data_IF_932406314601
#
_entry.id   IF_932406314601
#
_cell.length_a   1.000
_cell.length_b   1.000
_cell.length_c   1.000
_cell.angle_alpha   90.00
_cell.angle_beta   90.00
_cell.angle_gamma   90.00
#
_symmetry.space_group_name_H-M   'P 1'
#
loop_
_entity.id
_entity.type
_entity.pdbx_description
1 polymer ?
#
# COMPACT_ATOMS: atom_id res chain seq x y z
N UNK A 1 -14.75 16.60 -2.44
CA UNK A 1 -13.33 15.84 -3.02
C UNK A 1 -12.39 15.85 -2.17
N UNK A 2 -11.78 14.61 -1.92
CA UNK A 2 -11.32 14.03 -0.54
C UNK A 2 -9.76 14.98 -0.90
N UNK A 3 -9.26 14.70 0.37
CA UNK A 3 -7.55 15.81 0.43
C UNK A 3 -6.96 14.88 0.41
N UNK A 4 -6.60 14.58 -1.28
CA UNK A 4 -5.49 13.37 -1.46
C UNK A 4 -4.52 14.15 -2.93
N UNK A 5 -3.54 13.20 -2.94
CA UNK A 5 -3.05 13.22 -4.11
C UNK A 5 -2.28 12.18 -4.74
N UNK A 6 -2.18 11.91 -5.97
CA UNK A 6 -1.13 10.37 -5.54
C UNK A 6 -0.16 10.73 -6.83
N UNK A 7 0.86 9.74 -6.74
CA UNK A 7 1.57 9.76 -7.94
C UNK A 7 1.97 8.60 -8.31
N UNK A 8 2.00 8.25 -9.52
CA UNK A 8 2.24 7.02 -10.05
C UNK A 8 3.91 7.07 -10.65
N UNK A 9 4.57 6.00 -10.46
CA UNK A 9 6.65 5.58 -10.73
C UNK A 9 6.19 4.33 -11.26
N UNK A 10 7.30 4.49 -12.70
CA UNK A 10 7.56 3.70 -13.35
C UNK A 10 9.20 3.27 -13.48
N UNK A 11 9.50 2.31 -13.45
CA UNK A 11 10.56 1.92 -13.37
C UNK A 11 10.86 1.30 -14.69
N UNK A 12 11.25 1.71 -15.85
CA UNK A 12 11.73 0.76 -16.71
C UNK A 12 12.75 -0.19 -16.69
N UNK A 13 13.76 -0.31 -15.71
CA UNK A 13 14.69 -1.19 -15.37
C UNK A 13 13.99 -2.96 -14.78
N UNK A 14 13.00 -2.57 -14.26
CA UNK A 14 12.56 -3.79 -13.39
C UNK A 14 11.70 -4.66 -14.46
N UNK A 15 11.59 -6.04 -15.11
CA UNK A 15 10.82 -6.43 -15.86
C UNK A 15 9.37 -6.43 -15.57
N UNK A 16 8.65 -6.13 -16.22
CA UNK A 16 7.08 -5.95 -16.54
C UNK A 16 6.28 -6.95 -15.64
N UNK A 17 6.77 -8.47 -15.29
CA UNK A 17 6.39 -9.21 -15.12
C UNK A 17 6.13 -9.06 -13.22
N UNK A 18 7.42 -8.15 -12.84
CA UNK A 18 6.88 -8.23 -11.23
C UNK A 18 6.14 -6.56 -11.41
N UNK A 19 5.30 -6.84 -9.96
CA UNK A 19 5.14 -5.53 -9.26
C UNK A 19 5.62 -4.68 -8.71
N UNK A 20 6.92 -4.85 -8.37
CA UNK A 20 8.23 -3.84 -8.14
C UNK A 20 8.71 -2.51 -9.73
N UNK A 21 7.91 -3.27 -10.59
CA UNK A 21 8.11 -1.96 -12.09
C UNK A 21 7.05 -0.91 -12.08
N UNK A 22 5.90 -0.83 -11.43
CA UNK A 22 5.17 0.16 -10.82
C UNK A 22 5.26 0.62 -9.49
N UNK A 23 4.99 1.59 -8.94
CA UNK A 23 4.26 2.35 -7.76
C UNK A 23 3.20 3.27 -8.15
N UNK A 24 2.78 3.11 -6.92
CA UNK A 24 1.52 4.29 -6.77
C UNK A 24 1.66 4.00 -5.33
N UNK A 25 1.69 6.02 -5.12
CA UNK A 25 1.87 6.22 -3.73
C UNK A 25 1.02 7.33 -3.52
N UNK A 26 -0.15 7.83 -2.34
CA UNK A 26 -0.91 8.45 -1.90
C UNK A 26 -0.39 9.50 -1.05
N UNK A 27 -0.13 10.58 -0.95
CA UNK A 27 -0.52 11.20 0.41
C UNK A 27 -1.61 12.12 0.27
N UNK A 28 -2.09 12.20 1.38
CA UNK A 28 -3.44 12.87 2.83
C UNK A 28 -3.01 14.29 3.21
N UNK A 29 -3.63 15.56 2.84
CA UNK A 29 -3.51 16.72 3.67
C UNK A 29 -4.32 17.28 2.47
N UNK A 30 -5.16 18.51 3.54
CA UNK A 30 -5.60 19.82 3.09
C UNK A 30 -4.97 20.36 2.41
N UNK A 31 -3.71 20.80 2.73
CA UNK A 31 -2.85 21.32 1.64
C UNK A 31 -2.08 19.93 0.69
N UNK A 32 -2.83 20.12 -0.54
CA UNK A 32 -1.97 19.53 -1.34
C UNK A 32 -0.67 19.25 -1.98
N UNK A 33 -0.10 20.40 -1.22
CA UNK A 33 1.54 20.58 -1.86
C UNK A 33 2.53 19.98 -0.81
N UNK A 34 1.82 19.62 0.83
CA UNK A 34 2.22 19.16 1.78
C UNK A 34 1.75 17.66 1.47
N UNK A 35 0.76 17.17 0.60
CA UNK A 35 0.31 15.88 0.55
C UNK A 35 1.19 15.40 -0.52
N UNK A 36 1.97 15.85 -1.25
CA UNK A 36 2.82 15.59 -2.61
C UNK A 36 3.86 15.36 -2.24
N UNK A 37 4.53 15.98 -1.09
CA UNK A 37 5.34 16.15 -0.35
C UNK A 37 5.76 14.92 0.01
N UNK A 38 4.86 14.28 1.48
CA UNK A 38 4.67 12.68 1.84
C UNK A 38 4.38 11.65 0.86
N UNK A 39 4.12 11.62 -0.48
CA UNK A 39 3.80 10.84 -1.73
C UNK A 39 5.10 10.80 -1.63
N UNK A 40 6.51 11.44 -1.87
CA UNK A 40 7.65 11.53 -2.57
C UNK A 40 8.62 10.96 -1.54
N UNK A 41 8.78 11.51 -0.12
CA UNK A 41 9.29 10.76 1.13
C UNK A 41 9.03 9.22 1.32
N UNK A 42 7.33 8.75 1.23
CA UNK A 42 6.78 7.77 1.58
C UNK A 42 7.60 7.10 -0.01
N UNK A 43 7.30 7.53 -0.96
CA UNK A 43 8.02 6.51 -2.29
C UNK A 43 9.81 6.79 -2.04
N UNK A 44 10.86 7.17 -1.38
CA UNK A 44 12.10 6.62 -0.86
C UNK A 44 12.08 6.31 0.62
N UNK A 45 11.36 6.29 1.46
CA UNK A 45 11.18 5.57 2.74
C UNK A 45 11.45 4.32 2.78
N UNK A 46 12.82 4.23 3.29
CA UNK A 46 13.19 2.85 3.83
C UNK A 46 14.22 2.10 2.51
N UNK A 47 14.01 2.81 1.00
CA UNK A 47 15.09 2.34 -0.40
C UNK A 47 16.33 2.92 -0.31
N UNK A 48 17.64 1.90 -0.34
CA UNK A 48 18.57 2.50 -0.69
C UNK A 48 19.06 2.24 -2.12
N UNK A 49 20.52 3.44 -2.40
CA UNK A 49 20.63 4.05 -3.60
C UNK A 49 20.69 2.81 -4.75
N UNK A 50 21.12 2.03 -4.46
CA UNK A 50 21.23 0.76 -5.32
C UNK A 50 20.42 0.06 -5.73
N UNK A 51 18.97 0.30 -5.38
CA UNK A 51 17.66 -0.26 -5.90
C UNK A 51 17.40 0.39 -6.79
N UNK A 52 17.93 1.59 -7.08
CA UNK A 52 17.70 2.13 -8.08
C UNK A 52 18.87 2.12 -9.45
N UNK A 53 18.51 0.62 -10.26
CA UNK A 53 19.13 -0.39 -11.33
C UNK A 53 19.05 0.36 -12.67
N UNK A 54 20.11 0.07 -13.41
CA UNK A 54 20.40 0.59 -14.91
C UNK A 54 19.95 -0.46 -15.90
N UNK A 55 19.00 -1.53 -15.10
CA UNK A 55 18.47 -2.68 -15.58
C UNK A 55 19.09 -3.91 -16.30
N UNK A 56 20.15 -3.78 -16.26
CA UNK A 56 20.92 -4.88 -16.42
C UNK A 56 20.53 -6.43 -15.65
N UNK A 57 20.63 -7.48 -16.30
CA UNK A 57 20.85 -8.79 -15.50
C UNK A 57 21.16 -9.30 -14.45
N UNK A 58 22.20 -8.65 -13.46
CA UNK A 58 22.75 -8.72 -12.61
C UNK A 58 22.22 -8.23 -11.38
N UNK A 59 21.77 -6.72 -11.63
CA UNK A 59 21.34 -6.09 -10.93
C UNK A 59 19.81 -6.07 -10.54
N UNK A 60 19.33 -6.53 -11.87
CA UNK A 60 17.81 -7.35 -12.00
C UNK A 60 17.46 -8.25 -10.54
N UNK A 61 18.34 -9.26 -10.83
CA UNK A 61 18.74 -10.52 -9.87
C UNK A 61 18.46 -10.20 -8.28
N UNK A 62 19.62 -9.02 -8.37
CA UNK A 62 19.64 -8.54 -6.72
C UNK A 62 18.84 -8.26 -6.41
N UNK A 63 18.30 -7.52 -6.91
CA UNK A 63 17.25 -6.42 -6.60
C UNK A 63 15.60 -7.27 -6.28
N UNK A 64 15.66 -8.21 -7.14
CA UNK A 64 14.37 -9.02 -7.02
C UNK A 64 15.04 -10.24 -6.37
N UNK A 65 15.69 -10.69 -5.39
CA UNK A 65 16.42 -11.51 -4.54
C UNK A 65 15.44 -11.99 -3.35
N UNK A 66 15.33 -10.72 -2.84
CA UNK A 66 14.37 -10.52 -1.73
C UNK A 66 12.47 -10.00 -2.09
N UNK A 67 12.18 -10.90 -0.53
CA UNK A 67 10.74 -11.15 -0.83
C UNK A 67 9.86 -10.25 -1.75
N UNK A 68 9.50 -9.37 -0.80
CA UNK A 68 8.15 -8.51 -1.59
C UNK A 68 8.56 -7.51 -3.04
N UNK A 69 9.55 -7.81 -3.48
CA UNK A 69 10.27 -7.03 -4.60
C UNK A 69 10.14 -7.98 -5.70
N UNK A 70 9.87 -9.66 -5.45
CA UNK A 70 9.62 -10.23 -6.19
C UNK A 70 8.68 -10.77 -6.75
N UNK A 71 7.05 -10.13 -6.11
CA UNK A 71 5.69 -10.39 -6.34
C UNK A 71 5.68 -10.38 -7.62
N UNK A 72 5.01 -11.10 -8.72
CA UNK A 72 4.19 -11.09 -9.59
C UNK A 72 3.42 -10.36 -10.16
N UNK A 73 2.78 -9.71 -11.11
CA UNK A 73 1.72 -9.11 -11.27
C UNK A 73 0.63 -9.95 -11.50
N UNK A 74 -0.51 -9.59 -10.78
CA UNK A 74 -1.68 -10.42 -10.97
C UNK A 74 -2.57 -9.99 -12.59
N UNK A 75 -3.33 -10.67 -13.15
CA UNK A 75 -4.22 -10.54 -14.15
C UNK A 75 -4.74 -9.06 -14.17
N UNK A 76 -4.55 -8.63 -14.94
CA UNK A 76 -5.17 -6.99 -15.13
C UNK A 76 -6.85 -6.99 -14.32
N UNK A 77 -7.23 -8.20 -14.68
CA UNK A 77 -8.67 -8.30 -14.33
C UNK A 77 -9.17 -8.67 -12.57
N UNK A 78 -7.60 -8.87 -11.96
CA UNK A 78 -7.54 -8.85 -10.55
C UNK A 78 -8.22 -7.43 -9.58
N UNK A 79 -8.60 -8.35 -8.34
CA UNK A 79 -8.56 -6.74 -7.61
C UNK A 79 -8.54 -6.96 -6.12
N UNK A 80 -7.02 -7.70 -6.14
CA UNK A 80 -6.10 -8.11 -4.72
C UNK A 80 -4.97 -6.93 -4.96
N UNK A 81 -5.51 -6.17 -3.95
CA UNK A 81 -4.78 -4.81 -4.12
C UNK A 81 -3.85 -4.59 -2.81
N UNK A 82 -4.00 -5.64 -2.27
CA UNK A 82 -3.11 -5.62 -0.58
C UNK A 82 -1.69 -5.12 -0.85
N UNK A 83 -1.01 -5.43 -1.77
CA UNK A 83 0.59 -5.11 -2.04
C UNK A 83 0.45 -3.84 -2.47
N UNK A 84 -0.60 -3.02 -3.37
CA UNK A 84 -0.59 -1.34 -3.48
C UNK A 84 -1.12 -1.19 -1.81
N UNK A 85 -1.71 -1.55 -1.12
CA UNK A 85 -2.10 -0.72 0.55
C UNK A 85 -0.77 -0.95 1.27
N UNK A 86 0.27 -2.05 1.22
CA UNK A 86 1.51 -2.86 2.14
C UNK A 86 2.27 -2.26 1.58
N UNK A 87 2.79 -1.65 0.43
CA UNK A 87 4.38 -1.60 -0.40
C UNK A 87 3.93 0.07 -1.56
N UNK A 88 2.56 -0.03 -1.72
CA UNK A 88 2.77 0.96 -2.71
C UNK A 88 2.85 0.08 -4.55
N UNK A 89 2.83 -0.99 -4.16
CA UNK A 89 2.96 -1.56 -5.76
C UNK A 89 1.37 -1.75 -6.68
N UNK A 90 1.68 -1.61 -7.99
CA UNK A 90 0.52 -1.71 -8.51
C UNK A 90 0.73 -3.06 -8.84
N UNK A 91 -0.46 -3.87 -8.63
CA UNK A 91 -0.41 -5.49 -8.58
C UNK A 91 -0.92 -6.00 -9.75
N UNK A 92 -1.60 -5.22 -11.43
CA UNK A 92 -1.47 -5.30 -12.22
C UNK A 92 -0.22 -5.62 -13.16
N UNK A 93 -0.62 -6.32 -14.15
CA UNK A 93 0.91 -6.01 -15.38
C UNK A 93 0.72 -4.53 -16.02
N UNK A 94 -0.29 -4.30 -16.55
CA UNK A 94 -0.98 -3.20 -16.95
C UNK A 94 -1.71 -2.45 -16.24
N UNK A 95 -1.44 -0.85 -15.94
CA UNK A 95 -1.88 -0.16 -15.23
C UNK A 95 -2.33 1.81 -16.42
N UNK A 96 -2.45 1.60 -17.55
CA UNK A 96 -2.45 2.18 -18.01
C UNK A 96 -3.49 3.59 -17.88
N UNK A 97 -4.51 2.79 -17.12
CA UNK A 97 -5.38 4.09 -16.32
C UNK A 97 -5.36 4.85 -15.40
N UNK A 98 -3.67 4.73 -15.27
CA UNK A 98 -3.38 5.42 -14.30
C UNK A 98 -2.25 6.61 -14.81
N UNK A 99 -2.24 6.51 -16.77
CA UNK A 99 -1.88 7.33 -17.10
C UNK A 99 -2.76 8.30 -18.04
N UNK A 100 -3.85 7.68 -18.38
CA UNK A 100 -5.08 8.08 -18.49
C UNK A 100 -5.73 9.46 -17.88
N UNK A 101 -6.71 10.66 -18.65
CA UNK A 101 -7.59 11.72 -18.16
C UNK A 101 -7.34 12.96 -18.50
N UNK A 102 -7.72 13.51 -17.98
CA UNK A 102 -7.47 15.06 -18.23
C UNK A 102 -6.57 15.72 -18.11
N UNK A 103 -5.82 16.45 -18.69
CA UNK A 103 -4.41 17.19 -17.67
C UNK A 103 -4.99 18.39 -17.09
N UNK A 104 -5.50 18.97 -15.69
CA UNK A 104 -6.19 19.82 -15.14
C UNK A 104 -4.90 20.44 -14.02
N UNK A 105 -5.11 21.51 -14.20
CA UNK A 105 -4.25 22.84 -13.33
C UNK A 105 -4.40 21.77 -11.87
N UNK A 106 -3.07 21.89 -10.68
CA UNK A 106 -2.54 21.57 -9.75
C UNK A 106 -3.23 22.66 -8.80
N UNK A 107 -4.00 22.32 -7.64
CA UNK A 107 -4.82 22.91 -7.27
C UNK A 107 -4.23 22.69 -5.32
N UNK A 108 -3.26 23.97 -4.99
CA UNK A 108 -2.92 23.42 -3.57
C UNK A 108 -3.94 23.11 -2.57
N UNK A 109 -4.99 23.62 -2.77
CA UNK A 109 -5.85 22.66 -1.47
C UNK A 109 -6.45 23.83 -0.29
N UNK A 110 -6.68 23.83 0.38
CA UNK A 110 -6.47 24.87 1.64
C UNK A 110 -5.64 24.22 3.01
N UNK A 111 -4.68 25.70 3.47
CA UNK A 111 -4.00 25.21 4.55
C UNK A 111 -4.60 25.99 5.41
N UNK A 112 -4.74 25.04 6.48
CA UNK A 112 -5.39 25.95 7.92
C UNK A 112 -4.60 26.03 9.09
N UNK A 113 -4.61 27.07 9.50
CA UNK A 113 -3.49 28.06 10.69
C UNK A 113 -3.65 26.62 12.13
N UNK A 114 -5.08 26.12 12.27
CA UNK A 114 -5.16 24.70 13.27
C UNK A 114 -5.54 23.70 12.67
N UNK A 115 -5.04 22.72 13.81
CA UNK A 115 -5.53 21.24 13.58
C UNK A 115 -6.36 20.48 13.61
N UNK A 116 -7.39 21.77 14.66
CA UNK A 116 -8.13 21.13 14.76
C UNK A 116 -9.61 21.67 13.61
N UNK A 117 -8.76 22.32 12.56
CA UNK A 117 -10.06 23.21 11.66
C UNK A 117 -9.83 21.85 10.52
N UNK A 118 -8.54 21.06 10.46
CA UNK A 118 -8.32 19.95 9.73
C UNK A 118 -8.89 18.78 10.25
N UNK A 119 -9.49 18.97 11.18
CA UNK A 119 -10.68 17.55 11.89
C UNK A 119 -11.27 17.38 12.05
N UNK A 120 -11.61 18.95 12.12
CA UNK A 120 -13.43 19.56 11.43
C UNK A 120 -13.60 19.18 10.16
N UNK A 121 -12.66 20.10 9.04
CA UNK A 121 -12.79 19.28 7.94
C UNK A 121 -13.29 17.65 7.40
N UNK A 122 -12.43 16.84 8.29
CA UNK A 122 -12.61 15.74 7.96
C UNK A 122 -13.57 14.81 8.53
N UNK A 123 -14.37 15.73 9.88
CA UNK A 123 -15.28 15.43 9.64
C UNK A 123 -16.78 15.03 9.06
N UNK A 124 -16.82 16.63 8.70
CA UNK A 124 -17.40 16.79 7.55
C UNK A 124 -17.41 15.62 6.04
N UNK A 125 -16.12 15.42 5.88
CA UNK A 125 -16.11 14.27 4.80
C UNK A 125 -16.95 13.41 5.28
N UNK A 126 -16.51 12.56 6.24
CA UNK A 126 -17.10 11.41 6.74
C UNK A 126 -18.60 11.53 6.73
N UNK A 127 -19.29 12.48 7.28
CA UNK A 127 -20.15 13.27 7.34
C UNK A 127 -21.39 13.29 6.07
N UNK A 128 -20.51 13.70 5.32
CA UNK A 128 -21.49 13.46 3.93
C UNK A 128 -21.40 12.40 2.98
N UNK A 129 -20.48 11.50 3.88
CA UNK A 129 -20.20 10.34 3.13
C UNK A 129 -21.00 9.26 3.70
N UNK A 130 -22.14 10.02 4.85
CA UNK A 130 -22.84 8.90 5.40
C UNK A 130 -22.27 7.91 6.24
N UNK A 131 -20.57 8.53 6.96
CA UNK A 131 -19.60 7.49 7.69
C UNK A 131 -19.62 7.84 8.70
N UNK A 132 -19.53 6.87 10.02
CA UNK A 132 -19.20 7.21 11.11
C UNK A 132 -18.11 7.16 12.03
N UNK A 133 -17.51 7.73 12.13
CA UNK A 133 -15.94 7.95 13.12
C UNK A 133 -16.00 7.61 14.12
N UNK A 134 -15.21 6.46 14.46
CA UNK A 134 -14.93 6.25 15.58
C UNK A 134 -13.44 6.49 16.12
N UNK A 135 -12.60 7.26 17.62
CA UNK A 135 -11.80 7.74 17.53
C UNK A 135 -11.30 7.52 18.89
N UNK A 136 -10.19 6.47 19.38
CA UNK A 136 -10.17 5.62 20.33
C UNK A 136 -8.68 6.25 20.82
N UNK A 137 -8.80 6.89 22.11
CA UNK A 137 -7.27 7.43 22.34
C UNK A 137 -6.49 6.58 23.05
N UNK A 138 -5.66 6.14 23.16
CA UNK A 138 -4.40 5.60 23.62
C UNK A 138 -3.15 5.99 24.17
N UNK A 139 -3.67 7.10 24.31
CA UNK A 139 -2.69 8.09 25.24
C UNK A 139 -1.84 7.57 26.30
N UNK A 140 -0.92 7.28 26.76
CA UNK A 140 -0.21 6.44 27.84
C UNK A 140 -0.16 7.78 28.68
N UNK A 141 -0.80 7.27 29.63
CA UNK A 141 -0.50 8.13 31.10
C UNK A 141 0.38 8.92 31.58
N UNK A 142 1.84 7.95 31.51
CA UNK A 142 3.16 7.47 32.38
C UNK A 142 3.60 8.46 30.55
N UNK A 143 4.18 8.03 29.50
CA UNK A 143 4.61 9.05 28.54
C UNK A 143 3.80 10.16 27.87
N UNK A 144 2.40 10.62 28.18
CA UNK A 144 1.87 11.82 27.87
C UNK A 144 1.70 11.82 26.05
N UNK A 145 2.63 11.35 25.46
CA UNK A 145 2.31 11.41 24.12
C UNK A 145 1.42 11.04 23.27
N UNK A 146 -0.12 12.28 22.54
CA UNK A 146 -1.28 11.68 22.21
C UNK A 146 -0.99 10.78 20.97
N UNK A 147 -1.57 9.45 21.36
CA UNK A 147 -1.45 8.67 20.30
C UNK A 147 -3.57 7.93 20.19
N UNK A 148 -4.06 8.49 18.88
CA UNK A 148 -5.19 8.11 18.38
C UNK A 148 -5.29 7.17 17.36
N UNK A 149 -5.88 6.03 17.63
CA UNK A 149 -6.84 5.08 16.44
C UNK A 149 -7.66 5.96 15.85
N UNK A 150 -8.17 5.98 14.88
CA UNK A 150 -9.03 6.92 14.16
C UNK A 150 -9.96 5.16 13.13
N UNK A 151 -10.85 4.58 13.63
CA UNK A 151 -11.46 3.94 12.83
C UNK A 151 -12.64 4.19 11.76
N UNK A 152 -13.27 4.27 10.49
CA UNK A 152 -14.13 4.78 9.65
C UNK A 152 -14.66 3.55 9.24
N UNK A 153 -15.84 2.32 10.08
CA UNK A 153 -16.22 1.47 9.08
C UNK A 153 -16.72 1.51 7.28
N UNK A 154 -16.48 0.33 6.85
CA UNK A 154 -16.38 0.42 5.32
C UNK A 154 -15.70 1.69 4.65
N UNK A 155 -14.53 2.20 5.35
CA UNK A 155 -13.56 2.87 5.00
C UNK A 155 -12.25 3.02 4.96
N UNK A 156 -11.86 2.92 5.95
CA UNK A 156 -10.39 2.34 6.68
C UNK A 156 -9.95 0.89 7.05
N UNK A 157 -11.33 0.24 6.35
CA UNK A 157 -10.93 -1.27 6.31
C UNK A 157 -9.76 -1.85 4.54
N UNK A 158 -9.04 -2.93 5.54
CA UNK A 158 -7.50 -2.98 4.89
C UNK A 158 -7.88 -4.26 4.46
N UNK A 159 -8.73 -5.29 5.32
CA UNK A 159 -9.34 -6.52 5.02
C UNK A 159 -10.03 -6.99 3.84
N UNK A 160 -10.68 -6.09 2.92
CA UNK A 160 -11.35 -6.61 2.09
C UNK A 160 -10.46 -6.44 0.64
N UNK A 161 -9.08 -6.20 0.76
CA UNK A 161 -8.03 -5.91 -0.25
C UNK A 161 -7.37 -7.71 -0.36
N UNK A 162 -7.86 -8.24 0.86
CA UNK A 162 -7.39 -9.66 0.61
C UNK A 162 -7.65 -10.69 -0.16
N UNK A 163 -7.04 -11.69 -0.90
CA UNK A 163 -8.11 -12.31 -1.68
C UNK A 163 -9.11 -13.40 -1.36
N UNK A 164 -10.42 -13.34 -2.05
CA UNK A 164 -11.53 -14.03 -1.37
C UNK A 164 -11.13 -15.17 -1.44
N UNK A 165 -9.63 -16.27 -1.18
CA UNK A 165 -9.40 -17.52 -1.33
C UNK A 165 -8.20 -17.62 -0.45
N UNK A 166 -7.98 -16.30 0.57
CA UNK A 166 -7.03 -16.14 1.41
C UNK A 166 -7.48 -16.79 2.37
N UNK A 167 -6.40 -17.81 2.84
CA UNK A 167 -6.98 -19.09 4.21
C UNK A 167 -6.67 -18.02 5.09
N UNK A 168 -5.66 -17.14 5.32
CA UNK A 168 -5.58 -16.45 6.75
C UNK A 168 -6.75 -15.82 7.20
N UNK A 169 -7.41 -15.34 6.54
CA UNK A 169 -8.71 -14.71 7.05
C UNK A 169 -9.98 -15.42 7.02
N UNK A 170 -10.36 -16.73 6.75
CA UNK A 170 -11.14 -17.82 7.08
C UNK A 170 -10.99 -18.83 7.85
N UNK A 171 -9.77 -19.33 8.09
CA UNK A 171 -8.95 -19.93 9.03
C UNK A 171 -8.33 -19.78 9.80
N UNK A 172 -8.49 -19.76 11.48
CA UNK A 172 -7.33 -19.48 12.30
C UNK A 172 -6.26 -19.88 12.18
N UNK A 173 -4.64 -19.32 12.19
CA UNK A 173 -3.53 -20.06 12.34
C UNK A 173 -2.86 -20.22 13.49
N UNK A 174 -2.48 -21.14 13.78
CA UNK A 174 -1.67 -21.24 15.09
C UNK A 174 -0.06 -20.63 14.76
N UNK A 175 0.73 -20.08 15.75
CA UNK A 175 1.83 -19.64 15.90
C UNK A 175 3.06 -21.13 15.42
N UNK A 176 2.55 -22.40 15.76
CA UNK A 176 2.74 -23.50 15.21
C UNK A 176 2.52 -23.45 13.53
N UNK A 177 1.47 -23.18 13.32
CA UNK A 177 1.09 -23.62 11.86
C UNK A 177 2.17 -22.45 10.92
N UNK A 178 2.34 -21.40 12.05
CA UNK A 178 3.02 -20.78 10.95
C UNK A 178 4.70 -20.91 10.45
N UNK A 179 4.97 -21.52 12.04
CA UNK A 179 6.57 -21.88 12.02
C UNK A 179 7.16 -23.72 11.32
N UNK A 180 6.04 -24.28 11.06
CA UNK A 180 5.47 -25.45 10.38
C UNK A 180 6.08 -25.08 9.03
N UNK A 181 5.47 -23.74 8.71
CA UNK A 181 5.11 -23.91 6.54
C UNK A 181 6.90 -23.15 6.51
N UNK A 182 7.97 -22.70 7.76
CA UNK A 182 9.06 -22.26 6.93
C UNK A 182 9.69 -23.55 7.05
N UNK A 183 9.27 -24.48 7.97
CA UNK A 183 10.12 -26.27 7.68
C UNK A 183 9.62 -26.72 6.53
N UNK A 184 8.55 -26.52 6.05
CA UNK A 184 8.14 -27.23 4.60
C UNK A 184 8.68 -26.44 3.18
N UNK A 185 9.64 -25.55 3.53
CA UNK A 185 10.61 -25.72 2.40
C UNK A 185 11.62 -26.18 2.09
N UNK A 186 12.48 -27.53 2.72
CA UNK A 186 13.02 -28.08 2.32
C UNK A 186 12.38 -29.57 1.65
N UNK A 187 11.92 -29.82 0.66
CA UNK A 187 11.91 -31.07 -0.26
C UNK A 187 10.81 -31.21 -0.37
N UNK A 188 10.20 -31.22 -1.79
CA UNK A 188 9.09 -31.96 -2.67
C UNK A 188 7.90 -31.06 -2.16
N UNK A 189 7.27 -31.50 -3.51
CA UNK A 189 5.80 -30.73 -4.04
C UNK A 189 4.60 -31.97 -3.55
N UNK A 190 3.53 -31.35 -2.43
CA UNK A 190 2.62 -32.34 -2.41
C UNK A 190 1.36 -31.96 -4.08
N UNK A 191 1.54 -32.84 -3.83
CA UNK A 191 0.13 -33.76 -5.06
C UNK A 191 -1.13 -32.84 -4.87
N UNK A 192 -1.33 -31.93 -5.62
CA UNK A 192 -2.32 -30.37 -5.30
C UNK A 192 -2.09 -29.39 -5.71
N UNK A 193 -1.99 -28.67 -7.02
CA UNK A 193 -1.45 -27.73 -7.13
C UNK A 193 -1.66 -26.58 -6.67
N UNK A 194 -0.72 -25.62 -5.66
CA UNK A 194 -0.85 -24.45 -5.50
C UNK A 194 1.14 -24.38 -5.11
N UNK A 195 1.79 -23.80 -5.85
CA UNK A 195 3.33 -23.81 -5.42
C UNK A 195 3.39 -22.61 -4.58
N UNK A 196 3.24 -22.66 -2.98
CA UNK A 196 3.72 -22.12 -2.12
C UNK A 196 5.36 -21.42 -2.71
N UNK A 197 5.02 -20.14 -2.86
CA UNK A 197 6.21 -18.81 -2.65
C UNK A 197 5.54 -18.29 -1.81
N UNK A 198 6.40 -17.68 -0.72
CA UNK A 198 6.19 -17.10 0.52
C UNK A 198 5.51 -15.50 0.60
N UNK A 199 5.33 -15.06 1.85
CA UNK A 199 4.30 -13.94 1.58
C UNK A 199 5.07 -12.75 1.36
#
# INVERSE_FOLDING_TARGET
MLPCVGAYFWDPNIPESYQFHHFFKVGAGFNLEEALIRVFTEYAQGRMRDEFIDGNPADQERVLKYDLRALKCIPDSGDNYLSAFMFGFVPQRTAEYLREGPVVPFRKGEAFDDCLQDINAAKEIFSRLGKECYVLDFTGPEIGFPVVEVVVPGYSDVLPYYPADSRVLFRQYTRGDILRSYDAAEGEPSAGGATHKGF
#
